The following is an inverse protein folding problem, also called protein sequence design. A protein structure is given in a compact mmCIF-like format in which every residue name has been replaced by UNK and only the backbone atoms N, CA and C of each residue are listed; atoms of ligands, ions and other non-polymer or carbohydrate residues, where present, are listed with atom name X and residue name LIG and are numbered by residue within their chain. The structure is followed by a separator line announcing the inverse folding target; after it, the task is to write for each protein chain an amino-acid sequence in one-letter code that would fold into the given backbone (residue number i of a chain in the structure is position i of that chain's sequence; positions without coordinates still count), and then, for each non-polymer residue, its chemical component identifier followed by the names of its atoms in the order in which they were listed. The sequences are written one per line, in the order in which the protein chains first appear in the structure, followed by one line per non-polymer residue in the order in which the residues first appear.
data_IF_078430304147
#
_entry.id   IF_078430304147
#
_cell.length_a   1.000
_cell.length_b   1.000
_cell.length_c   1.000
_cell.angle_alpha   90.00
_cell.angle_beta   90.00
_cell.angle_gamma   90.00
#
_symmetry.space_group_name_H-M   'P 1'
#
loop_
_entity.id
_entity.type
_entity.pdbx_description
1 polymer ?
#
# COMPACT_ATOMS: atom_id res chain seq x y z
N UNK A 1 -6.79 -46.59 -0.72
CA UNK A 1 -6.54 -45.42 -0.30
C UNK A 1 -8.17 -44.96 0.11
N UNK A 2 -8.34 -44.30 1.40
CA UNK A 2 -9.62 -43.96 2.04
C UNK A 2 -9.52 -43.04 1.46
N UNK A 3 -11.11 -42.59 1.15
CA UNK A 3 -11.43 -41.82 0.59
C UNK A 3 -11.86 -41.42 -1.36
N UNK A 4 -11.26 -42.05 -2.06
CA UNK A 4 -12.03 -41.78 -2.79
C UNK A 4 -13.20 -43.02 -3.68
N UNK A 5 -13.78 -42.29 -4.69
CA UNK A 5 -14.86 -43.05 -5.07
C UNK A 5 -15.00 -44.55 -5.85
N UNK A 6 -15.73 -45.41 -5.77
CA UNK A 6 -15.05 -46.65 -6.55
C UNK A 6 -15.76 -46.42 -8.33
N UNK A 7 -14.90 -46.97 -8.68
CA UNK A 7 -15.92 -46.59 -10.56
C UNK A 7 -16.99 -46.84 -10.69
N UNK A 8 -17.68 -47.98 -10.49
CA UNK A 8 -19.15 -48.89 -10.29
C UNK A 8 -19.77 -47.72 -9.74
N UNK A 9 -19.74 -47.20 -8.68
CA UNK A 9 -20.54 -45.95 -7.92
C UNK A 9 -20.25 -44.71 -9.06
N UNK A 10 -18.90 -44.27 -9.52
CA UNK A 10 -19.07 -43.19 -10.07
C UNK A 10 -19.63 -43.15 -11.53
N UNK A 11 -19.74 -44.33 -11.90
CA UNK A 11 -20.16 -44.61 -13.13
C UNK A 11 -21.91 -44.75 -13.12
N UNK A 12 -22.57 -44.41 -11.75
CA UNK A 12 -24.05 -45.29 -11.73
C UNK A 12 -24.58 -43.98 -12.09
N UNK A 13 -25.84 -43.74 -12.81
CA UNK A 13 -26.66 -42.74 -13.00
C UNK A 13 -27.38 -41.70 -12.10
N UNK A 14 -27.51 -42.92 -11.22
CA UNK A 14 -28.75 -42.45 -9.57
C UNK A 14 -27.79 -41.89 -8.77
N UNK A 15 -26.69 -41.66 -8.72
CA UNK A 15 -25.54 -40.90 -7.66
C UNK A 15 -25.10 -39.92 -8.37
N UNK A 16 -25.51 -39.14 -9.67
CA UNK A 16 -25.23 -37.69 -10.28
C UNK A 16 -23.66 -37.22 -10.08
N UNK A 17 -22.77 -38.56 -9.97
CA UNK A 17 -21.37 -37.85 -9.72
C UNK A 17 -20.75 -37.14 -11.15
N UNK A 18 -21.64 -37.68 -12.44
CA UNK A 18 -21.07 -36.49 -13.55
C UNK A 18 -22.42 -36.31 -14.08
N UNK A 19 -21.40 -34.76 -14.19
CA UNK A 19 -22.50 -34.13 -14.81
C UNK A 19 -22.12 -33.69 -16.88
N UNK A 20 -22.85 -33.88 -17.34
CA UNK A 20 -22.78 -34.89 -19.02
C UNK A 20 -21.68 -35.84 -18.94
N UNK A 21 -21.56 -36.35 -18.65
CA UNK A 21 -20.00 -37.39 -18.83
C UNK A 21 -19.01 -36.79 -18.51
N UNK A 22 -18.59 -35.50 -17.68
CA UNK A 22 -17.96 -35.07 -17.03
C UNK A 22 -17.63 -35.53 -15.57
N UNK A 23 -16.35 -35.82 -15.09
CA UNK A 23 -16.19 -35.84 -13.79
C UNK A 23 -15.92 -34.31 -13.37
N UNK A 24 -16.22 -33.30 -12.42
CA UNK A 24 -15.26 -31.98 -11.47
C UNK A 24 -15.00 -32.94 -10.19
N UNK A 25 -13.44 -32.29 -9.99
CA UNK A 25 -12.53 -32.98 -8.96
C UNK A 25 -12.71 -31.46 -8.66
N UNK A 26 -12.81 -31.06 -7.24
CA UNK A 26 -12.39 -30.33 -6.38
C UNK A 26 -11.62 -30.69 -5.39
N UNK A 27 -10.31 -29.78 -5.69
CA UNK A 27 -9.01 -30.37 -4.29
C UNK A 27 -9.11 -28.99 -3.50
N UNK A 28 -8.69 -29.13 -2.49
CA UNK A 28 -8.30 -27.72 -1.56
C UNK A 28 -7.08 -28.56 -0.84
N UNK A 29 -6.05 -28.05 -1.92
CA UNK A 29 -4.68 -28.01 -0.82
C UNK A 29 -4.10 -26.74 -0.06
N UNK A 30 -3.66 -27.44 1.09
CA UNK A 30 -3.78 -26.44 2.35
C UNK A 30 -1.92 -26.85 2.69
N UNK A 31 -1.59 -25.58 2.54
CA UNK A 31 0.08 -25.35 2.36
C UNK A 31 0.21 -25.57 4.17
N UNK A 32 1.04 -26.89 4.39
CA UNK A 32 1.70 -26.72 5.78
C UNK A 32 2.83 -26.23 5.69
N UNK A 33 3.78 -25.15 6.23
CA UNK A 33 5.08 -24.38 6.94
C UNK A 33 4.85 -24.93 8.39
N UNK A 34 5.82 -25.83 8.39
CA UNK A 34 6.38 -26.25 9.82
C UNK A 34 7.30 -25.68 9.96
N UNK A 35 7.22 -24.08 10.78
CA UNK A 35 8.49 -23.24 10.97
C UNK A 35 8.42 -23.96 12.72
N UNK A 36 9.63 -24.79 13.16
CA UNK A 36 9.72 -24.60 14.22
C UNK A 36 9.96 -23.13 14.95
N UNK A 37 8.98 -22.74 15.97
CA UNK A 37 8.83 -21.52 16.78
C UNK A 37 10.23 -21.21 17.31
N UNK A 38 11.39 -21.04 17.17
CA UNK A 38 12.65 -20.68 17.47
C UNK A 38 11.98 -19.10 18.62
N UNK A 39 12.67 -19.50 19.75
CA UNK A 39 11.66 -18.27 20.56
C UNK A 39 12.75 -17.46 20.44
N UNK A 40 12.73 -15.92 20.68
CA UNK A 40 13.74 -14.71 19.91
C UNK A 40 13.11 -14.19 20.64
N UNK A 41 14.10 -12.65 21.65
CA UNK A 41 13.59 -11.84 22.27
C UNK A 41 13.24 -10.96 20.73
N UNK A 42 11.68 -10.07 21.38
CA UNK A 42 11.85 -9.06 20.42
C UNK A 42 12.65 -7.71 19.76
N UNK A 43 13.03 -7.76 18.88
CA UNK A 43 13.41 -6.25 18.23
C UNK A 43 12.90 -5.67 19.11
N UNK A 44 13.61 -4.70 19.92
CA UNK A 44 13.16 -2.95 20.07
C UNK A 44 13.69 -1.75 19.28
N UNK A 45 14.37 -2.04 19.03
CA UNK A 45 15.02 -0.99 17.77
C UNK A 45 14.10 0.18 17.26
N UNK A 46 13.00 -0.63 16.65
CA UNK A 46 11.84 0.96 16.31
C UNK A 46 11.45 0.99 17.47
N UNK A 47 10.94 0.69 18.46
CA UNK A 47 10.30 1.48 19.83
C UNK A 47 11.25 2.63 20.33
N UNK A 48 12.52 2.04 20.48
CA UNK A 48 13.34 3.06 21.11
C UNK A 48 13.50 3.50 20.60
N UNK A 49 14.00 4.02 18.56
CA UNK A 49 13.87 5.37 17.99
C UNK A 49 12.77 5.83 17.53
N UNK A 50 11.52 5.44 17.90
CA UNK A 50 10.34 6.37 18.11
C UNK A 50 10.22 7.11 18.89
N UNK A 51 10.55 6.54 20.51
CA UNK A 51 10.75 7.14 21.52
C UNK A 51 12.04 8.29 21.33
N UNK A 52 13.39 7.79 20.91
CA UNK A 52 13.85 9.07 20.62
C UNK A 52 13.33 10.45 19.76
N UNK A 53 12.54 9.88 18.80
CA UNK A 53 11.95 11.00 18.46
C UNK A 53 10.57 11.80 19.12
N UNK A 54 9.90 11.16 19.67
CA UNK A 54 9.05 11.89 20.68
C UNK A 54 9.58 12.18 21.84
N UNK A 55 10.47 12.11 22.45
CA UNK A 55 11.13 12.87 23.64
C UNK A 55 12.08 14.03 22.95
N UNK A 56 12.62 13.84 22.10
CA UNK A 56 13.38 14.95 20.89
C UNK A 56 15.01 14.89 21.74
N UNK A 57 14.75 14.02 22.36
CA UNK A 57 16.61 14.20 23.12
C UNK A 57 17.91 14.19 22.08
N UNK A 58 18.75 15.42 22.32
CA UNK A 58 19.75 14.93 21.79
C UNK A 58 19.60 15.58 20.32
N UNK A 59 18.17 16.02 19.60
CA UNK A 59 18.13 16.49 18.72
C UNK A 59 19.01 17.95 17.93
N UNK A 60 19.25 17.81 16.89
CA UNK A 60 20.32 19.03 16.05
C UNK A 60 19.56 19.90 14.97
N UNK A 61 18.53 19.49 15.06
CA UNK A 61 17.61 20.42 14.08
C UNK A 61 16.12 20.52 14.61
N UNK A 62 15.09 21.48 14.23
CA UNK A 62 13.79 21.34 14.17
C UNK A 62 12.76 21.76 13.28
N UNK A 63 11.44 20.71 12.70
CA UNK A 63 11.02 21.14 11.24
C UNK A 63 9.73 22.12 12.12
N UNK A 64 9.51 23.36 11.51
CA UNK A 64 8.36 23.69 11.91
C UNK A 64 7.68 23.51 10.60
N UNK A 65 6.22 22.55 11.20
CA UNK A 65 4.92 22.49 9.78
C UNK A 65 3.60 23.10 10.79
N UNK A 66 2.98 23.96 10.12
CA UNK A 66 1.92 24.63 10.21
C UNK A 66 1.76 25.10 11.96
N UNK A 67 3.03 25.71 12.25
CA UNK A 67 3.60 25.95 13.85
C UNK A 67 3.67 24.90 14.77
N UNK A 68 3.74 24.12 14.15
CA UNK A 68 3.98 22.80 15.15
C UNK A 68 5.68 22.32 14.93
N UNK A 69 6.25 22.29 15.86
CA UNK A 69 7.80 21.89 16.03
C UNK A 69 7.57 20.40 16.26
N UNK A 70 8.98 19.86 15.61
CA UNK A 70 9.37 18.60 15.42
C UNK A 70 10.76 18.69 15.24
N UNK A 71 11.22 17.74 16.39
CA UNK A 71 12.71 17.55 16.67
C UNK A 71 13.38 16.48 16.56
N UNK A 72 14.12 16.61 14.95
CA UNK A 72 15.02 15.75 14.64
C UNK A 72 16.49 15.24 14.99
N UNK A 73 17.08 14.38 13.94
CA UNK A 73 18.26 13.88 14.07
C UNK A 73 18.83 13.97 13.07
N UNK A 74 19.90 15.17 12.07
CA UNK A 74 20.38 14.79 10.72
C UNK A 74 20.97 13.93 10.25
N UNK A 75 21.76 12.70 11.24
CA UNK A 75 22.28 11.72 11.08
C UNK A 75 20.89 10.72 10.39
N UNK A 76 19.89 10.06 10.76
CA UNK A 76 18.69 9.51 10.65
C UNK A 76 18.06 10.09 9.48
N UNK A 77 17.90 11.07 9.20
CA UNK A 77 17.47 11.55 8.17
C UNK A 77 18.43 11.82 6.31
N UNK A 78 19.74 11.40 6.97
CA UNK A 78 20.59 11.44 5.58
C UNK A 78 20.21 10.36 5.34
N UNK A 79 20.63 9.33 6.00
CA UNK A 79 20.28 7.82 5.87
C UNK A 79 19.48 6.94 5.30
N UNK A 80 17.75 7.83 5.63
CA UNK A 80 16.10 7.30 5.44
C UNK A 80 16.00 8.29 4.23
N UNK A 81 15.58 9.61 4.57
CA UNK A 81 15.14 11.37 3.92
C UNK A 81 16.10 11.46 3.48
N UNK A 82 17.13 11.13 2.26
CA UNK A 82 18.19 12.19 1.66
C UNK A 82 17.81 13.86 1.49
N UNK A 83 16.34 13.88 0.81
CA UNK A 83 16.46 14.88 0.46
C UNK A 83 16.15 15.99 1.67
N UNK A 84 15.01 15.53 2.62
CA UNK A 84 15.01 15.75 3.47
C UNK A 84 16.26 16.68 4.75
N UNK A 85 17.36 15.56 4.47
CA UNK A 85 18.52 15.91 5.48
C UNK A 85 18.95 17.31 4.38
N UNK A 86 19.30 17.35 3.00
CA UNK A 86 19.27 18.34 2.15
C UNK A 86 18.82 19.66 2.34
N UNK A 87 17.63 19.76 2.81
CA UNK A 87 16.57 20.84 3.40
C UNK A 87 17.40 21.31 4.71
N UNK A 88 17.53 20.75 5.40
CA UNK A 88 18.43 20.54 6.74
C UNK A 88 20.26 21.62 6.43
N UNK A 89 20.90 20.71 5.67
CA UNK A 89 22.47 21.64 5.39
C UNK A 89 22.34 22.43 4.44
N UNK A 90 21.43 23.22 3.65
CA UNK A 90 21.07 24.08 3.14
C UNK A 90 20.75 25.12 3.81
N UNK A 91 20.54 25.07 5.31
CA UNK A 91 19.66 26.10 6.08
C UNK A 91 20.85 26.32 7.20
N UNK A 92 21.95 25.71 7.22
CA UNK A 92 23.15 25.80 8.31
C UNK A 92 22.85 27.21 9.22
N UNK A 93 22.29 28.34 8.78
CA UNK A 93 22.38 29.40 9.72
C UNK A 93 21.60 29.18 10.47
N UNK A 94 20.38 28.29 10.61
CA UNK A 94 19.12 28.02 11.19
C UNK A 94 18.78 26.81 11.96
N UNK A 95 19.10 26.57 13.10
CA UNK A 95 18.52 25.16 13.62
C UNK A 95 16.86 25.17 13.48
N UNK A 96 16.03 25.73 12.93
CA UNK A 96 14.66 25.66 12.61
C UNK A 96 13.98 25.85 11.32
N UNK A 97 13.71 25.20 10.14
CA UNK A 97 13.43 24.60 9.21
C UNK A 97 11.81 24.42 9.18
N UNK A 98 11.40 25.33 8.13
CA UNK A 98 9.99 25.44 7.93
C UNK A 98 9.83 24.67 6.41
N UNK A 99 8.77 24.00 7.17
CA UNK A 99 8.37 22.68 6.09
C UNK A 99 6.59 23.15 5.40
N UNK A 100 6.36 23.89 4.21
CA UNK A 100 5.46 24.35 3.53
C UNK A 100 4.78 23.43 2.82
N UNK A 101 3.31 23.31 2.71
CA UNK A 101 2.58 22.67 2.18
C UNK A 101 2.28 20.87 1.93
N UNK A 102 2.61 20.65 3.45
CA UNK A 102 3.01 19.12 3.92
C UNK A 102 1.32 19.45 5.58
N UNK A 103 0.44 18.68 5.81
CA UNK A 103 -0.10 18.59 7.06
C UNK A 103 0.56 17.98 8.12
N UNK A 104 0.41 18.55 9.24
CA UNK A 104 0.77 17.87 10.27
C UNK A 104 0.69 16.36 10.93
N UNK A 105 -0.30 16.01 10.84
CA UNK A 105 -0.83 14.39 10.64
C UNK A 105 0.67 13.60 9.51
N UNK A 106 0.62 14.09 7.79
CA UNK A 106 0.95 13.45 7.28
C UNK A 106 2.54 13.92 7.66
N UNK A 107 3.31 14.65 8.09
CA UNK A 107 4.67 14.77 8.46
C UNK A 107 4.93 14.18 9.40
N UNK A 108 4.02 14.19 10.43
CA UNK A 108 4.06 12.92 11.71
C UNK A 108 4.80 11.26 11.07
N UNK A 109 3.53 11.04 10.10
CA UNK A 109 3.63 10.01 9.61
C UNK A 109 4.79 9.39 8.98
N UNK A 110 5.39 10.46 8.22
CA UNK A 110 6.26 10.19 7.37
C UNK A 110 7.64 10.32 8.50
N UNK A 111 7.45 11.03 9.26
CA UNK A 111 8.71 10.85 10.33
C UNK A 111 8.69 9.73 11.06
N UNK A 112 7.20 9.20 11.65
CA UNK A 112 7.36 8.03 12.06
C UNK A 112 8.50 6.72 11.62
N UNK A 113 7.76 6.63 10.09
CA UNK A 113 8.22 5.64 8.94
C UNK A 113 9.70 5.76 9.06
N UNK A 114 10.67 7.21 9.01
CA UNK A 114 11.61 7.49 8.59
C UNK A 114 12.74 6.83 9.89
N UNK A 115 11.53 6.83 11.01
CA UNK A 115 12.75 6.31 12.31
C UNK A 115 12.55 5.05 12.35
N UNK A 116 11.59 4.38 12.22
CA UNK A 116 10.95 2.89 12.19
C UNK A 116 10.30 2.25 11.57
N UNK A 117 10.07 2.39 10.45
CA UNK A 117 9.54 2.18 9.48
C UNK A 117 7.54 1.44 9.82
N UNK A 118 7.42 2.50 10.85
CA UNK A 118 5.89 2.08 11.26
C UNK A 118 5.06 3.36 9.99
N UNK A 119 4.24 2.31 9.63
CA UNK A 119 3.18 2.36 8.76
C UNK A 119 2.09 3.08 9.82
N UNK A 120 1.00 3.96 9.08
CA UNK A 120 -0.19 4.49 9.91
C UNK A 120 -1.14 2.93 10.11
N UNK A 121 -2.11 3.59 11.25
CA UNK A 121 -2.85 2.71 11.13
C UNK A 121 -3.89 2.29 9.81
N UNK A 122 -4.68 1.37 9.52
CA UNK A 122 -5.43 1.56 8.21
C UNK A 122 -6.34 2.31 8.14
N UNK A 123 -7.21 2.91 9.20
CA UNK A 123 -7.89 3.94 9.19
C UNK A 123 -7.48 5.16 9.14
N UNK A 124 -6.33 5.82 9.19
CA UNK A 124 -5.76 6.79 8.92
C UNK A 124 -5.12 6.84 7.59
N UNK A 125 -4.44 5.60 7.02
CA UNK A 125 -3.90 5.57 5.77
C UNK A 125 -5.55 5.83 4.68
N UNK A 126 -6.23 5.40 5.51
CA UNK A 126 -7.71 5.90 4.13
C UNK A 126 -7.97 7.29 3.95
N UNK A 127 -7.18 7.87 4.82
CA UNK A 127 -7.37 9.83 4.99
C UNK A 127 -6.34 10.05 4.06
N UNK A 128 -5.11 10.20 4.53
CA UNK A 128 -3.62 10.68 4.47
C UNK A 128 -3.24 10.13 3.39
N UNK A 129 -3.20 8.64 2.75
CA UNK A 129 -2.20 7.87 2.23
C UNK A 129 -2.08 9.03 0.53
N UNK A 130 -2.60 9.35 0.30
CA UNK A 130 -2.63 10.16 -1.04
C UNK A 130 -1.68 11.37 -0.47
N UNK A 131 -1.62 11.62 0.13
CA UNK A 131 -0.62 13.01 0.67
C UNK A 131 0.62 12.83 1.51
N UNK A 132 0.22 11.43 1.97
CA UNK A 132 1.57 11.03 2.27
C UNK A 132 2.59 10.51 1.06
N UNK A 133 1.58 10.02 0.06
CA UNK A 133 2.41 9.52 -1.60
C UNK A 133 2.94 10.53 -1.54
N UNK A 134 2.78 12.11 -2.02
CA UNK A 134 2.92 12.98 -2.28
C UNK A 134 4.14 13.31 -1.29
N UNK A 135 3.95 13.53 0.01
CA UNK A 135 5.25 13.85 0.66
C UNK A 135 6.52 13.20 0.77
N UNK A 136 5.97 11.81 0.61
CA UNK A 136 7.00 10.56 0.29
C UNK A 136 7.97 10.58 -0.56
N UNK A 137 7.14 11.04 -1.97
CA UNK A 137 8.39 11.36 -3.46
C UNK A 137 8.62 13.04 -3.18
N UNK A 138 8.31 13.81 -2.76
CA UNK A 138 8.61 14.98 -2.26
C UNK A 138 9.90 15.14 -1.44
N UNK A 139 10.15 14.16 -0.33
CA UNK A 139 11.15 14.24 0.41
C UNK A 139 12.18 12.90 0.37
N UNK A 140 12.20 12.40 -1.27
CA UNK A 140 12.86 10.92 -1.19
C UNK A 140 12.56 10.15 -0.79
N UNK A 141 11.36 9.62 0.19
CA UNK A 141 11.16 8.35 0.82
C UNK A 141 11.52 7.80 0.13
N UNK A 142 11.69 6.81 -0.76
CA UNK A 142 11.36 5.94 -1.86
C UNK A 142 10.54 4.42 -1.41
N UNK A 143 11.76 4.13 -0.38
CA UNK A 143 10.68 2.71 0.23
C UNK A 143 9.20 2.69 0.92
N UNK A 144 9.22 3.99 1.47
CA UNK A 144 7.67 4.60 1.99
C UNK A 144 7.02 4.79 0.84
N UNK A 145 6.92 5.62 -0.37
CA UNK A 145 6.53 5.55 -1.71
C UNK A 145 6.33 4.16 -1.76
N UNK A 146 7.31 3.22 -2.19
CA UNK A 146 6.40 1.83 -2.35
C UNK A 146 5.43 1.20 -1.24
N UNK A 147 5.46 1.25 -0.47
CA UNK A 147 4.78 0.60 0.39
C UNK A 147 2.96 1.24 0.29
N UNK A 148 3.03 2.58 0.24
CA UNK A 148 2.18 3.30 0.68
C UNK A 148 1.33 2.72 -1.52
N UNK A 149 1.73 2.62 -2.33
CA UNK A 149 1.26 2.36 -3.46
C UNK A 149 0.64 0.99 -2.94
N UNK A 150 1.32 0.03 -3.00
CA UNK A 150 0.57 -0.87 -2.28
C UNK A 150 -0.18 -1.48 -1.48
N UNK A 151 -0.17 -0.24 -0.54
CA UNK A 151 -1.37 0.03 0.56
C UNK A 151 -2.68 0.41 -0.69
N UNK A 152 -2.59 0.98 -1.58
CA UNK A 152 -3.78 1.71 -1.90
C UNK A 152 -4.19 1.09 -3.39
N UNK A 153 -3.45 0.04 -3.75
CA UNK A 153 -3.64 -1.32 -4.49
C UNK A 153 -4.86 -1.59 -3.77
N UNK A 154 -4.21 -2.32 -2.73
CA UNK A 154 -5.11 -3.16 -2.12
C UNK A 154 -6.16 -2.72 -1.33
N UNK A 155 -6.53 -2.02 -1.12
CA UNK A 155 -7.87 -0.96 -0.52
C UNK A 155 -8.68 -0.76 -1.40
N UNK A 156 -8.03 -1.42 -2.99
CA UNK A 156 -9.02 -0.96 -4.12
C UNK A 156 -9.27 0.35 -4.67
N UNK A 157 -9.17 -0.17 -6.46
CA UNK A 157 -9.29 1.01 -7.27
C UNK A 157 -11.14 1.38 -7.16
N UNK A 158 -12.18 2.57 -7.06
CA UNK A 158 -13.21 2.32 -7.36
C UNK A 158 -13.44 3.07 -8.56
N UNK A 159 -14.26 3.32 -9.52
CA UNK A 159 -14.63 4.11 -10.29
C UNK A 159 -14.76 5.64 -10.17
N UNK A 160 -15.04 5.64 -8.74
CA UNK A 160 -14.96 7.16 -8.38
C UNK A 160 -14.09 8.12 -7.88
N UNK A 161 -12.64 7.60 -7.72
CA UNK A 161 -11.67 7.95 -7.48
C UNK A 161 -10.61 7.59 -8.65
N UNK A 162 -10.82 6.02 -9.65
CA UNK A 162 -9.65 5.85 -10.23
C UNK A 162 -9.10 6.98 -11.58
N UNK A 163 -9.92 7.97 -12.08
CA UNK A 163 -8.82 9.14 -12.52
C UNK A 163 -8.16 9.48 -11.87
N UNK A 164 -8.70 10.30 -10.49
CA UNK A 164 -7.56 11.01 -9.95
C UNK A 164 -6.17 9.93 -9.20
N UNK A 165 -6.22 8.91 -9.01
CA UNK A 165 -5.22 7.54 -8.71
C UNK A 165 -4.28 7.68 -9.96
N UNK A 166 -5.07 7.62 -10.89
CA UNK A 166 -4.07 7.46 -12.47
C UNK A 166 -3.18 8.88 -13.01
N UNK A 167 -3.92 9.64 -12.51
CA UNK A 167 -3.43 10.88 -13.16
C UNK A 167 -2.29 11.33 -11.75
N UNK A 168 -2.27 11.22 -10.19
CA UNK A 168 -1.32 10.73 -9.45
C UNK A 168 -0.39 9.58 -9.73
N UNK A 169 -0.68 8.36 -9.96
CA UNK A 169 0.54 7.78 -9.99
C UNK A 169 1.17 8.01 -11.60
N UNK A 170 0.96 9.15 -12.46
CA UNK A 170 1.51 9.11 -13.49
C UNK A 170 2.11 10.15 -13.44
N UNK A 171 1.93 11.32 -12.70
CA UNK A 171 2.95 12.56 -11.95
C UNK A 171 4.09 12.54 -11.05
N UNK A 172 3.27 11.23 -10.23
CA UNK A 172 4.66 10.82 -9.42
C UNK A 172 5.10 9.42 -9.68
N UNK A 173 4.98 8.93 -10.71
CA UNK A 173 5.93 7.58 -11.86
C UNK A 173 5.41 6.32 -10.71
N UNK A 174 4.74 6.42 -9.86
CA UNK A 174 4.03 5.26 -9.36
C UNK A 174 3.61 3.69 -10.30
N UNK A 175 4.62 3.23 -10.70
CA UNK A 175 4.16 2.12 -11.49
C UNK A 175 3.46 0.78 -11.45
N UNK A 176 3.40 0.50 -10.00
CA UNK A 176 2.36 -0.39 -9.56
C UNK A 176 0.87 0.24 -9.74
N UNK A 177 0.59 1.37 -8.90
CA UNK A 177 -0.55 2.13 -9.01
C UNK A 177 -0.98 2.35 -10.47
N UNK A 178 0.04 3.05 -11.62
CA UNK A 178 -0.28 3.42 -13.04
C UNK A 178 -0.69 1.89 -13.42
N UNK A 179 -0.04 1.04 -13.14
CA UNK A 179 -0.55 -0.43 -13.72
C UNK A 179 -2.12 -0.73 -12.99
N UNK A 180 -2.11 -1.09 -11.77
CA UNK A 180 -3.82 -1.51 -11.65
C UNK A 180 -4.71 -0.34 -12.11
N UNK A 181 -4.56 1.25 -11.92
CA UNK A 181 -5.48 1.85 -12.39
C UNK A 181 -5.99 1.85 -14.09
N UNK A 182 -4.85 1.44 -15.23
CA UNK A 182 -4.91 1.07 -16.44
C UNK A 182 -5.96 -0.39 -16.49
N UNK A 183 -5.32 -1.05 -15.40
CA UNK A 183 -6.00 -2.54 -15.77
C UNK A 183 -7.69 -2.22 -15.53
N UNK A 184 -7.70 -1.62 -14.45
CA UNK A 184 -8.98 -1.22 -13.70
C UNK A 184 -9.96 0.12 -15.27
N UNK A 185 -9.47 0.73 -15.47
CA UNK A 185 -9.89 1.30 -16.64
C UNK A 185 -10.37 0.39 -18.02
N UNK A 186 -8.99 -0.39 -18.47
CA UNK A 186 -9.06 -1.23 -19.29
C UNK A 186 -10.48 -2.14 -19.24
N UNK A 187 -10.54 -3.04 -17.77
CA UNK A 187 -11.38 -4.07 -17.81
C UNK A 187 -12.90 -3.63 -17.54
N UNK A 188 -13.01 -2.31 -16.85
CA UNK A 188 -14.23 -1.99 -16.46
C UNK A 188 -14.95 -1.16 -17.33
N UNK A 189 -13.87 -0.33 -18.05
CA UNK A 189 -14.81 0.78 -19.09
C UNK A 189 -14.97 0.12 -20.74
N UNK A 190 -13.48 -0.57 -20.88
CA UNK A 190 -13.86 -1.31 -22.17
C UNK A 190 -14.83 -2.39 -22.19
N UNK A 191 -14.24 -3.18 -21.28
CA UNK A 191 -15.52 -4.65 -21.24
C UNK A 191 -17.06 -4.15 -20.79
N UNK A 192 -16.88 -3.31 -20.22
CA UNK A 192 -18.71 -3.41 -19.52
C UNK A 192 -19.39 -2.22 -20.81
N UNK A 193 -18.62 -1.32 -21.32
CA UNK A 193 -19.31 -0.30 -22.48
C UNK A 193 -18.96 -1.22 -23.82
N UNK A 194 -18.17 -2.18 -23.86
CA UNK A 194 -18.47 -3.06 -25.44
C UNK A 194 -19.86 -3.86 -24.84
N UNK A 195 -19.79 -4.93 -23.79
CA UNK A 195 -20.52 -5.94 -22.96
C UNK A 195 -22.22 -4.80 -22.86
N UNK A 196 -22.37 -3.99 -22.69
CA UNK A 196 -23.70 -3.03 -22.30
C UNK A 196 -23.98 -2.45 -23.91
N UNK A 197 -23.08 -2.24 -24.61
CA UNK A 197 -23.31 -1.65 -26.13
C UNK A 197 -24.26 -2.80 -26.48
N UNK A 198 -23.23 -3.87 -26.53
CA UNK A 198 -23.81 -5.30 -27.47
C UNK A 198 -25.25 -6.09 -26.81
N UNK A 199 -25.48 -5.31 -25.40
CA UNK A 199 -26.44 -5.95 -24.74
C UNK A 199 -27.95 -4.79 -25.17
N UNK A 200 -27.48 -3.69 -25.30
CA UNK A 200 -28.46 -2.89 -25.96
C UNK A 200 -28.86 -2.61 -27.12
N UNK A 201 -27.85 -3.02 -28.15
CA UNK A 201 -28.16 -3.48 -29.31
C UNK A 201 -29.05 -4.81 -29.58
N UNK A 202 -28.88 -5.84 -28.86
CA UNK A 202 -28.94 -7.08 -29.10
C UNK A 202 -30.60 -7.04 -28.67
N UNK A 203 -30.97 -5.99 -27.63
CA UNK A 203 -32.59 -5.62 -26.97
C UNK A 203 -32.81 -4.98 -27.42
N UNK A 204 -32.65 -3.53 -28.42
CA UNK A 204 -33.37 -2.93 -29.55
C UNK A 204 -33.91 -3.43 -31.12
N UNK A 205 -33.28 -4.33 -31.13
CA UNK A 205 -33.12 -5.07 -32.41
C UNK A 205 -34.10 -6.68 -32.37
N UNK A 206 -34.86 -6.86 -31.59
CA UNK A 206 -35.48 -7.61 -31.23
C UNK A 206 -36.98 -7.55 -30.72
#
# INVERSE_FOLDING_TARGET
MPGFIERDELLDPTKKHLENGSLILKATIQMYIDRPKFWSPKNRLGNDMLQLLESGERSDMTFLVNGQKYHVHSPILAIRAPVLADLVENNTKAKEVEVDDVDKAVFQALLRYVYAEEMPPHKEMKIIAQDLLKAADRFGCTSLKLLIEAELVRSGIKASNAANILLDADARNCALLKEKGFFFFFFFVVFFFFFFFFLCFFFFFF
#
